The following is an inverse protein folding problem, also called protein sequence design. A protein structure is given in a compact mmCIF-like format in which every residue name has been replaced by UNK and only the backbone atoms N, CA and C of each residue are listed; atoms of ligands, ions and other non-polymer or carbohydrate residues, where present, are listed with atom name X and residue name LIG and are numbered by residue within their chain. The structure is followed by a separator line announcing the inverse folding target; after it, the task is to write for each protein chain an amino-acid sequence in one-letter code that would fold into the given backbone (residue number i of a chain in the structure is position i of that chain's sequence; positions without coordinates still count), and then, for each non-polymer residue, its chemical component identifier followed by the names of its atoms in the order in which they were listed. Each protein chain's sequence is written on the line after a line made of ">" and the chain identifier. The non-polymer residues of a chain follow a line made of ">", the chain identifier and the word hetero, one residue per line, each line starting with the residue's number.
data_IF_518221747684
#
_entry.id   IF_518221747684
#
_cell.length_a   1.000
_cell.length_b   1.000
_cell.length_c   1.000
_cell.angle_alpha   90.00
_cell.angle_beta   90.00
_cell.angle_gamma   90.00
#
_symmetry.space_group_name_H-M   'P 1'
#
loop_
_entity.id
_entity.type
_entity.pdbx_description
1 polymer ?
#
# COMPACT_ATOMS: atom_id res chain seq x y z
N UNK A 1 6.85 -11.36 -45.88
CA UNK A 1 6.85 -12.87 -44.60
C UNK A 1 5.68 -12.22 -43.85
N UNK A 2 4.47 -12.21 -43.92
CA UNK A 2 3.50 -12.07 -42.24
C UNK A 2 3.60 -13.49 -41.97
N UNK A 3 3.49 -13.07 -40.84
CA UNK A 3 2.75 -14.28 -39.53
C UNK A 3 1.98 -13.62 -38.93
N UNK A 4 0.57 -13.43 -38.79
CA UNK A 4 -0.76 -12.96 -37.74
C UNK A 4 -1.14 -13.81 -36.55
N UNK A 5 -1.57 -13.84 -35.94
CA UNK A 5 -1.94 -14.66 -34.55
C UNK A 5 -1.51 -15.34 -33.76
N UNK A 6 -2.12 -15.19 -32.25
CA UNK A 6 -3.35 -15.05 -31.65
C UNK A 6 -3.38 -14.41 -30.78
N UNK A 7 -4.63 -14.08 -30.31
CA UNK A 7 -5.23 -13.56 -28.64
C UNK A 7 -5.60 -15.29 -28.00
N UNK A 8 -5.28 -15.30 -26.97
CA UNK A 8 -5.90 -16.02 -25.93
C UNK A 8 -6.15 -15.48 -24.82
N UNK A 9 -7.25 -15.25 -24.69
CA UNK A 9 -8.19 -15.28 -23.00
C UNK A 9 -7.70 -16.10 -22.25
N UNK A 10 -7.40 -16.26 -21.36
CA UNK A 10 -7.32 -17.49 -20.20
C UNK A 10 -7.69 -16.85 -18.64
N UNK A 11 -9.05 -17.21 -18.61
CA UNK A 11 -9.72 -18.21 -17.43
C UNK A 11 -9.24 -17.40 -16.23
N UNK A 12 -10.67 -17.03 -15.77
CA UNK A 12 -10.86 -16.60 -14.39
C UNK A 12 -10.89 -17.97 -13.02
N UNK A 13 -10.29 -17.60 -12.00
CA UNK A 13 -9.95 -18.85 -11.13
C UNK A 13 -11.86 -18.24 -10.52
N UNK A 14 -12.40 -19.28 -10.52
CA UNK A 14 -13.76 -19.57 -9.67
C UNK A 14 -13.00 -20.03 -7.88
N UNK A 15 -13.08 -19.13 -7.39
CA UNK A 15 -12.61 -18.35 -6.35
C UNK A 15 -13.81 -19.99 -4.52
N UNK A 16 -13.83 -21.13 -4.86
CA UNK A 16 -14.15 -22.38 -4.30
C UNK A 16 -13.20 -22.92 -3.30
N UNK A 17 -12.44 -22.49 -1.98
CA UNK A 17 -11.69 -23.25 -1.62
C UNK A 17 -12.34 -22.88 0.14
N UNK A 18 -13.46 -22.86 0.56
CA UNK A 18 -13.50 -22.74 1.95
C UNK A 18 -12.84 -24.04 2.66
N UNK A 19 -11.89 -23.93 3.08
CA UNK A 19 -10.74 -24.50 4.25
C UNK A 19 -11.17 -24.88 5.04
N UNK A 20 -12.06 -26.00 5.54
CA UNK A 20 -12.50 -26.70 6.68
C UNK A 20 -11.35 -26.51 7.72
N UNK A 21 -10.64 -25.38 7.96
CA UNK A 21 -10.07 -25.95 9.71
C UNK A 21 -10.35 -26.56 10.77
N UNK A 22 -10.29 -27.61 10.89
CA UNK A 22 -10.54 -28.90 11.99
C UNK A 22 -9.47 -28.08 13.06
N UNK A 23 -10.91 -27.38 13.98
CA UNK A 23 -10.05 -26.82 15.30
C UNK A 23 -9.63 -28.50 15.86
N UNK A 24 -8.68 -28.58 16.51
CA UNK A 24 -8.39 -29.64 17.28
C UNK A 24 -8.85 -28.92 18.91
N UNK A 25 -9.70 -29.08 19.69
CA UNK A 25 -9.83 -29.36 21.04
C UNK A 25 -9.22 -29.82 22.09
N UNK A 26 -8.01 -29.30 22.90
CA UNK A 26 -7.33 -29.88 23.68
C UNK A 26 -8.17 -31.19 25.07
N UNK A 27 -7.53 -31.91 25.68
CA UNK A 27 -8.28 -32.57 26.64
C UNK A 27 -9.21 -31.72 27.19
N UNK A 28 -8.67 -30.90 27.77
CA UNK A 28 -9.67 -30.35 28.87
C UNK A 28 -10.71 -29.83 28.43
N UNK A 29 -10.93 -29.21 27.30
CA UNK A 29 -11.79 -28.72 26.68
C UNK A 29 -13.38 -29.87 25.99
N UNK A 30 -13.06 -30.79 25.80
CA UNK A 30 -13.51 -31.56 25.52
C UNK A 30 -14.57 -32.40 26.43
N UNK A 31 -13.69 -32.49 27.55
CA UNK A 31 -14.78 -32.84 29.25
C UNK A 31 -15.86 -31.91 29.20
N UNK A 32 -15.66 -30.55 29.65
CA UNK A 32 -16.87 -29.49 29.90
C UNK A 32 -17.89 -29.68 28.58
N UNK A 33 -17.52 -29.87 27.28
CA UNK A 33 -18.17 -29.56 26.26
C UNK A 33 -19.17 -31.02 26.37
N UNK A 34 -18.70 -32.06 26.84
CA UNK A 34 -19.35 -33.24 26.76
C UNK A 34 -20.13 -33.30 28.13
N UNK A 35 -20.11 -32.42 29.17
CA UNK A 35 -20.66 -32.42 30.60
C UNK A 35 -22.43 -31.58 30.65
N UNK A 36 -21.70 -30.68 29.48
CA UNK A 36 -23.24 -29.35 29.29
C UNK A 36 -23.87 -30.64 28.44
N UNK A 37 -23.77 -31.04 27.56
CA UNK A 37 -24.64 -31.80 26.55
C UNK A 37 -25.24 -32.47 27.39
N UNK A 38 -25.66 -33.46 28.65
CA UNK A 38 -25.98 -34.33 29.21
C UNK A 38 -26.93 -34.06 30.18
N UNK A 39 -26.73 -32.23 30.69
CA UNK A 39 -27.61 -32.03 31.51
C UNK A 39 -28.21 -31.28 31.62
N UNK A 40 -29.58 -31.53 31.78
CA UNK A 40 -31.18 -31.18 31.47
C UNK A 40 -31.14 -29.88 32.60
N UNK A 41 -30.24 -29.17 32.97
CA UNK A 41 -30.58 -28.45 34.01
C UNK A 41 -30.71 -26.79 33.62
N UNK A 42 -31.93 -26.52 33.60
CA UNK A 42 -32.26 -25.31 33.19
C UNK A 42 -31.85 -23.84 33.57
N UNK A 43 -30.42 -24.33 34.71
CA UNK A 43 -29.59 -22.94 35.42
C UNK A 43 -28.54 -22.89 34.38
N UNK A 44 -27.93 -23.48 33.17
CA UNK A 44 -27.04 -23.30 32.08
C UNK A 44 -27.67 -22.16 31.10
N UNK A 45 -28.78 -22.11 30.84
CA UNK A 45 -29.07 -21.36 29.74
C UNK A 45 -28.81 -20.31 29.67
N UNK A 46 -28.81 -19.80 31.38
CA UNK A 46 -28.55 -18.24 31.93
C UNK A 46 -27.34 -17.67 31.38
N UNK A 47 -26.67 -18.52 31.60
CA UNK A 47 -24.82 -18.59 31.67
C UNK A 47 -24.66 -18.96 30.24
N UNK A 48 -25.00 -19.49 29.42
CA UNK A 48 -24.97 -20.17 27.95
C UNK A 48 -25.09 -19.04 26.89
N UNK A 49 -25.94 -17.50 27.59
CA UNK A 49 -26.15 -16.81 26.64
C UNK A 49 -25.20 -15.47 26.56
N UNK A 50 -23.98 -15.42 27.49
CA UNK A 50 -22.71 -14.78 28.10
C UNK A 50 -21.59 -15.11 26.55
N UNK A 51 -22.18 -16.15 25.98
CA UNK A 51 -20.18 -17.02 25.32
C UNK A 51 -20.61 -17.06 23.54
N UNK A 52 -21.34 -16.26 23.05
CA UNK A 52 -21.07 -16.01 21.76
C UNK A 52 -20.82 -14.57 21.24
N UNK A 53 -20.04 -13.94 21.46
CA UNK A 53 -19.68 -13.08 21.06
C UNK A 53 -18.32 -13.24 20.71
N UNK A 54 -18.22 -14.13 19.39
CA UNK A 54 -16.45 -14.26 18.58
C UNK A 54 -16.49 -12.61 17.63
N UNK A 55 -16.05 -11.90 18.27
CA UNK A 55 -15.52 -10.52 17.75
C UNK A 55 -15.12 -11.04 16.46
N UNK A 56 -15.57 -10.95 15.17
CA UNK A 56 -15.14 -10.76 13.70
C UNK A 56 -14.29 -9.43 13.73
N UNK A 57 -12.79 -9.77 13.85
CA UNK A 57 -11.63 -8.61 14.19
C UNK A 57 -11.79 -9.17 12.34
N UNK A 58 -12.74 -8.68 11.63
CA UNK A 58 -12.80 -8.26 10.10
C UNK A 58 -11.02 -7.08 10.07
N UNK A 59 -9.78 -7.19 9.69
CA UNK A 59 -8.76 -6.73 9.73
C UNK A 59 -8.86 -5.48 8.38
N UNK A 60 -9.03 -4.73 8.37
CA UNK A 60 -9.27 -3.99 7.32
C UNK A 60 -7.87 -3.21 6.86
N UNK A 61 -7.74 -3.62 5.57
CA UNK A 61 -6.46 -3.11 4.88
C UNK A 61 -6.28 -1.64 5.01
N UNK A 62 -5.32 -1.04 5.46
CA UNK A 62 -4.83 0.54 5.40
C UNK A 62 -3.42 0.67 4.74
N UNK A 63 -3.75 1.52 3.88
CA UNK A 63 -2.31 1.91 3.43
C UNK A 63 -2.06 3.47 3.55
N UNK A 64 -0.72 4.05 4.39
CA UNK A 64 -0.69 5.52 4.86
C UNK A 64 1.19 5.55 3.41
N UNK A 65 0.47 7.04 3.40
CA UNK A 65 1.78 7.60 2.17
C UNK A 65 1.79 8.56 3.18
N UNK A 66 3.63 9.14 3.52
CA UNK A 66 3.64 10.00 4.21
C UNK A 66 5.06 11.04 3.55
N UNK A 67 4.40 12.37 3.48
CA UNK A 67 5.62 12.90 2.16
C UNK A 67 6.65 13.62 3.79
N UNK A 68 7.75 13.52 3.04
CA UNK A 68 8.34 14.18 4.45
C UNK A 68 9.10 15.56 3.38
N UNK A 69 9.11 16.75 2.76
CA UNK A 69 9.31 17.84 2.14
C UNK A 69 10.52 18.67 3.02
N UNK A 70 12.03 18.20 3.03
CA UNK A 70 12.79 18.59 3.18
C UNK A 70 13.43 20.14 2.46
N UNK A 71 12.48 20.17 1.38
CA UNK A 71 12.77 21.19 0.50
C UNK A 71 12.81 23.03 1.07
N UNK A 72 11.32 22.96 2.26
CA UNK A 72 10.48 24.27 2.85
C UNK A 72 9.62 24.81 1.60
N UNK A 73 9.72 24.40 0.49
CA UNK A 73 8.81 24.87 -0.57
C UNK A 73 8.25 23.61 -1.49
N UNK A 74 7.12 24.28 -2.13
CA UNK A 74 6.49 22.83 -2.98
C UNK A 74 5.17 22.22 -2.22
N UNK A 75 4.86 21.58 -3.45
CA UNK A 75 3.59 20.85 -2.54
C UNK A 75 3.25 19.76 -3.04
N UNK A 76 3.21 18.27 -2.17
CA UNK A 76 2.79 17.38 -2.06
C UNK A 76 1.62 16.58 -2.77
N UNK A 77 1.56 15.73 -4.10
CA UNK A 77 0.82 15.61 -4.61
C UNK A 77 0.79 14.02 -4.95
N UNK A 78 -0.28 13.26 -4.32
CA UNK A 78 -0.45 11.61 -4.89
C UNK A 78 -2.08 11.94 -5.60
N UNK A 79 -1.27 11.09 -7.05
CA UNK A 79 -2.33 11.01 -7.90
C UNK A 79 -2.66 9.11 -8.29
N UNK A 80 -4.01 8.97 -8.45
CA UNK A 80 -4.45 7.59 -9.06
C UNK A 80 -5.13 7.19 -10.15
N UNK A 81 -4.70 6.54 -11.77
CA UNK A 81 -5.03 6.44 -12.42
C UNK A 81 -5.49 7.87 -13.38
N UNK A 82 -5.06 9.12 -12.95
CA UNK A 82 -4.64 10.24 -13.54
C UNK A 82 -5.51 11.06 -12.75
N UNK A 83 -6.21 10.94 -11.83
CA UNK A 83 -7.07 11.55 -10.72
C UNK A 83 -6.06 12.31 -9.37
N UNK A 84 -6.47 13.71 -8.77
CA UNK A 84 -5.27 13.89 -7.53
C UNK A 84 -6.54 13.00 -6.71
N UNK A 85 -6.00 11.90 -5.59
CA UNK A 85 -6.37 11.95 -4.26
C UNK A 85 -5.77 12.24 -3.16
N UNK A 86 -4.42 13.12 -3.59
CA UNK A 86 -4.42 14.15 -2.38
C UNK A 86 -3.23 15.25 -2.82
N UNK A 87 -3.95 16.35 -2.21
CA UNK A 87 -3.21 17.64 -2.39
C UNK A 87 -2.83 18.35 -1.87
N UNK A 88 -1.35 18.59 -1.21
CA UNK A 88 -0.52 19.58 -0.19
C UNK A 88 -0.81 19.13 1.08
N UNK A 89 -1.01 17.58 1.48
CA UNK A 89 -0.80 16.71 2.73
C UNK A 89 0.33 15.85 2.88
N UNK A 90 0.63 16.23 4.41
CA UNK A 90 1.62 15.60 3.93
C UNK A 90 1.68 14.36 4.44
N UNK A 91 0.49 13.68 4.69
CA UNK A 91 -0.06 12.53 5.12
C UNK A 91 -1.50 12.38 4.27
N UNK A 92 -0.87 11.23 3.55
CA UNK A 92 -2.41 10.09 2.65
C UNK A 92 -2.62 8.85 3.70
N UNK A 93 -3.77 8.62 4.25
CA UNK A 93 -4.32 6.90 4.39
C UNK A 93 -5.57 6.74 3.63
N UNK A 94 -5.58 5.86 3.41
CA UNK A 94 -6.58 5.19 2.65
C UNK A 94 -7.01 3.63 3.00
N UNK A 95 -8.19 3.22 3.48
CA UNK A 95 -8.68 1.40 3.72
C UNK A 95 -9.04 1.30 2.61
N UNK A 96 -8.49 1.21 1.21
CA UNK A 96 -8.34 0.71 0.01
C UNK A 96 -7.01 0.84 -0.28
N UNK A 97 -6.97 -0.66 -1.26
CA UNK A 97 -5.54 -0.66 -2.23
C UNK A 97 -5.83 0.96 -3.03
N UNK A 98 -4.28 1.06 -3.08
CA UNK A 98 -3.84 1.94 -3.80
C UNK A 98 -2.95 1.56 -5.32
N UNK A 99 -3.76 1.79 -6.85
CA UNK A 99 -3.02 0.73 -7.60
C UNK A 99 -3.06 2.14 -8.53
N UNK A 100 -1.53 1.97 -9.00
CA UNK A 100 -0.49 2.62 -9.72
C UNK A 100 -0.71 4.43 -9.48
N UNK A 101 -0.38 4.63 -8.05
CA UNK A 101 -0.46 5.49 -7.65
C UNK A 101 1.15 6.29 -7.93
N UNK A 102 0.48 7.37 -8.20
CA UNK A 102 2.41 8.62 -8.80
C UNK A 102 2.05 9.66 -6.89
N UNK A 103 2.91 9.19 -6.79
CA UNK A 103 3.52 10.85 -5.36
C UNK A 103 4.95 11.56 -6.15
N UNK A 104 4.85 12.77 -6.27
CA UNK A 104 5.75 13.92 -6.42
C UNK A 104 5.60 15.17 -5.85
N UNK A 105 6.37 16.03 -5.65
CA UNK A 105 6.43 17.29 -5.45
C UNK A 105 6.46 18.52 -6.80
N UNK A 106 4.92 19.25 -6.73
CA UNK A 106 4.57 20.03 -7.30
C UNK A 106 5.42 21.48 -6.61
N UNK A 107 6.10 21.82 -7.91
CA UNK A 107 6.92 23.22 -7.81
C UNK A 107 6.55 23.84 -9.01
N UNK A 108 5.56 23.56 -9.81
CA UNK A 108 4.83 24.87 -10.62
C UNK A 108 5.29 23.96 -12.13
N UNK A 109 5.97 23.22 -12.47
CA UNK A 109 6.68 22.69 -13.35
C UNK A 109 6.14 21.72 -13.88
N UNK A 110 5.82 20.72 -13.05
CA UNK A 110 5.23 19.48 -12.95
C UNK A 110 4.20 18.88 -13.90
N UNK A 111 4.10 18.08 -14.86
CA UNK A 111 2.58 17.86 -15.16
C UNK A 111 1.39 17.52 -14.31
N UNK A 112 0.22 17.05 -14.96
CA UNK A 112 -0.66 16.92 -13.83
C UNK A 112 -0.69 15.81 -12.95
N UNK A 113 0.68 14.73 -13.59
CA UNK A 113 0.90 13.21 -12.96
C UNK A 113 2.37 12.84 -12.51
N UNK A 114 3.16 14.34 -12.96
CA UNK A 114 3.97 14.42 -12.08
C UNK A 114 5.20 14.23 -13.18
N UNK A 115 4.51 14.34 -14.58
CA UNK A 115 5.71 15.00 -16.12
C UNK A 115 6.56 15.45 -16.01
N UNK A 116 7.83 15.78 -15.98
CA UNK A 116 8.91 16.50 -15.77
C UNK A 116 9.45 16.87 -14.44
N UNK A 117 9.07 15.48 -13.13
CA UNK A 117 9.61 15.63 -12.00
C UNK A 117 10.00 14.50 -11.85
N UNK A 118 10.25 13.96 -11.06
CA UNK A 118 10.74 13.11 -9.86
C UNK A 118 9.70 12.05 -9.24
N UNK A 119 9.02 11.04 -9.67
CA UNK A 119 8.10 10.33 -9.78
C UNK A 119 8.47 8.93 -8.13
N UNK A 120 7.59 9.30 -7.55
CA UNK A 120 7.51 7.90 -6.77
C UNK A 120 6.05 7.25 -6.86
N UNK A 121 5.73 6.23 -8.11
CA UNK A 121 5.59 5.12 -8.53
C UNK A 121 4.91 4.11 -6.88
N UNK A 122 3.75 3.74 -7.14
CA UNK A 122 3.30 2.82 -6.04
C UNK A 122 2.37 1.99 -6.24
N UNK A 123 2.13 0.75 -5.98
CA UNK A 123 0.77 -0.15 -6.06
C UNK A 123 1.34 -0.68 -4.19
N UNK A 124 -0.35 -0.02 -3.67
CA UNK A 124 -0.23 -0.46 -2.04
C UNK A 124 -1.65 -1.50 -2.28
N UNK A 125 -1.32 -2.57 -2.15
CA UNK A 125 -2.27 -3.34 -1.77
C UNK A 125 -2.11 -5.01 -1.02
N UNK A 126 -2.66 -5.19 -0.39
CA UNK A 126 -2.34 -6.75 0.36
C UNK A 126 -2.34 -8.35 -0.20
N UNK A 127 -1.39 -9.02 -0.46
CA UNK A 127 -0.14 -9.02 0.84
C UNK A 127 1.15 -7.80 -0.10
N UNK A 128 0.71 -7.60 -1.58
CA UNK A 128 1.89 -7.45 -2.33
C UNK A 128 2.13 -5.82 -2.54
N UNK A 129 2.85 -5.24 -1.89
CA UNK A 129 2.93 -3.62 -1.92
C UNK A 129 4.04 -3.28 -2.68
N UNK A 130 4.23 -2.37 -3.69
CA UNK A 130 5.70 -2.22 -4.21
C UNK A 130 5.64 -0.30 -4.40
N UNK A 131 6.72 0.02 -4.43
CA UNK A 131 7.20 1.28 -4.70
C UNK A 131 8.63 1.37 -5.42
N UNK A 132 8.72 2.66 -6.20
CA UNK A 132 9.91 2.49 -6.66
C UNK A 132 9.73 4.01 -7.20
N UNK A 133 11.09 4.50 -7.67
CA UNK A 133 11.44 5.60 -8.27
C UNK A 133 11.38 5.84 -9.85
N UNK A 134 10.49 6.47 -10.41
CA UNK A 134 10.67 6.25 -11.39
C UNK A 134 11.12 7.93 -12.53
N UNK A 135 12.25 7.78 -12.88
CA UNK A 135 12.67 8.42 -14.05
C UNK A 135 12.72 7.83 -15.25
N UNK A 136 11.66 7.17 -15.82
CA UNK A 136 11.49 7.03 -17.54
C UNK A 136 11.28 7.95 -17.85
N UNK A 137 11.08 8.14 -19.33
CA UNK A 137 10.13 9.37 -19.82
C UNK A 137 9.06 9.03 -19.77
N UNK A 138 8.06 10.17 -19.78
CA UNK A 138 7.96 11.58 -19.41
C UNK A 138 8.52 12.09 -17.98
N UNK A 139 9.00 11.09 -16.82
CA UNK A 139 9.49 11.68 -15.72
C UNK A 139 10.78 11.83 -16.00
N UNK A 140 11.08 13.20 -14.86
CA UNK A 140 12.96 13.48 -15.38
C UNK A 140 12.93 13.39 -13.60
N UNK A 141 14.26 13.87 -13.49
CA UNK A 141 15.06 14.23 -12.16
C UNK A 141 14.44 15.92 -11.36
N UNK A 142 13.41 16.36 -10.81
CA UNK A 142 13.58 17.60 -10.41
C UNK A 142 13.81 17.63 -8.73
N UNK A 143 13.51 16.78 -8.16
CA UNK A 143 14.07 16.68 -6.56
C UNK A 143 14.70 15.07 -6.40
N UNK A 144 15.79 14.92 -5.62
CA UNK A 144 16.12 13.97 -5.14
C UNK A 144 15.14 13.15 -4.39
N UNK A 145 14.57 12.17 -4.50
CA UNK A 145 13.63 11.81 -3.49
C UNK A 145 14.34 9.85 -2.99
N UNK A 146 14.02 9.77 -1.42
CA UNK A 146 14.33 8.66 -0.93
C UNK A 146 13.08 8.16 -0.72
N UNK A 147 12.91 6.57 -0.85
CA UNK A 147 12.04 5.65 -0.29
C UNK A 147 12.14 4.95 0.81
N UNK A 148 11.34 4.95 1.83
CA UNK A 148 10.75 4.10 2.72
C UNK A 148 9.97 3.47 3.33
N UNK A 149 10.28 2.35 2.91
CA UNK A 149 9.35 1.30 3.13
C UNK A 149 9.44 0.59 4.19
N UNK A 150 8.31 0.88 5.49
CA UNK A 150 8.32 0.42 6.79
C UNK A 150 7.12 -1.03 6.27
N UNK A 151 7.97 -1.75 6.57
CA UNK A 151 7.36 -3.35 6.68
C UNK A 151 6.81 -3.88 8.25
N UNK A 152 5.17 -3.76 7.98
CA UNK A 152 4.19 -4.75 8.77
C UNK A 152 4.37 -4.20 10.30
N UNK A 153 3.13 -3.40 10.65
CA UNK A 153 2.62 -4.64 12.35
C UNK A 153 1.36 -4.46 11.72
N UNK A 154 0.96 -5.70 11.34
CA UNK A 154 -0.37 -6.15 11.30
C UNK A 154 -1.87 -5.88 9.57
N UNK A 155 -1.60 -5.88 8.89
CA UNK A 155 -1.96 -5.51 7.43
C UNK A 155 -1.91 -4.30 7.14
N UNK A 156 -1.59 -3.25 7.99
CA UNK A 156 -1.21 -2.15 7.40
C UNK A 156 0.25 -1.75 7.50
N UNK A 157 0.32 -0.66 5.73
CA UNK A 157 1.42 -0.77 4.82
C UNK A 157 1.66 0.73 4.97
N UNK A 158 3.02 1.14 5.71
CA UNK A 158 2.85 2.51 5.84
C UNK A 158 4.63 3.02 5.02
N UNK A 159 4.27 3.73 3.44
CA UNK A 159 5.06 4.39 2.96
C UNK A 159 5.46 5.55 3.54
N UNK A 160 7.09 5.77 3.19
CA UNK A 160 7.57 7.25 3.27
C UNK A 160 8.27 7.55 2.53
N UNK A 161 8.20 9.01 2.06
CA UNK A 161 8.69 9.43 0.49
C UNK A 161 9.88 10.90 1.42
N UNK A 162 10.80 10.41 1.27
CA UNK A 162 11.60 12.08 1.63
C UNK A 162 12.28 12.36 0.62
N UNK A 163 11.53 13.37 0.02
CA UNK A 163 12.09 14.60 -0.79
C UNK A 163 13.83 15.71 0.16
N UNK A 164 14.72 15.30 -0.76
CA UNK A 164 16.20 16.03 -1.04
C UNK A 164 16.22 17.00 -1.73
N UNK A 165 15.42 17.82 -1.68
CA UNK A 165 15.71 19.20 -2.84
C UNK A 165 17.45 19.03 -3.29
N UNK A 166 17.86 19.51 -4.23
CA UNK A 166 19.03 19.67 -4.61
C UNK A 166 19.16 21.12 -4.00
N UNK A 167 20.67 21.31 -2.99
CA UNK A 167 20.81 22.81 -2.92
C UNK A 167 20.75 23.40 -4.10
N UNK A 168 19.88 24.63 -3.96
CA UNK A 168 20.45 25.70 -5.13
C UNK A 168 21.36 25.49 -6.55
N UNK A 169 20.62 25.41 -7.50
CA UNK A 169 21.82 24.91 -8.93
C UNK A 169 22.71 25.34 -8.81
N UNK A 170 23.46 24.52 -8.76
CA UNK A 170 24.90 24.89 -8.80
C UNK A 170 25.04 25.07 -10.07
N UNK A 171 25.39 25.99 -10.69
CA UNK A 171 25.54 26.69 -12.30
C UNK A 171 26.54 25.20 -12.48
N UNK A 172 26.00 25.10 -14.06
CA UNK A 172 26.95 24.04 -14.57
C UNK A 172 27.98 23.49 -14.11
N UNK A 173 28.60 22.66 -13.69
CA UNK A 173 30.07 22.56 -13.33
C UNK A 173 30.80 22.83 -14.47
N UNK A 174 31.31 23.35 -15.20
CA UNK A 174 32.31 23.31 -16.35
C UNK A 174 32.96 22.12 -16.16
N UNK A 175 32.78 21.03 -17.11
CA UNK A 175 33.23 19.64 -17.07
C UNK A 175 34.60 20.24 -17.96
N UNK A 176 35.41 20.90 -16.93
CA UNK A 176 36.91 21.29 -17.51
C UNK A 176 37.45 19.48 -18.84
N UNK A 177 37.45 20.18 -19.78
CA UNK A 177 37.89 19.50 -20.77
C UNK A 177 39.22 18.70 -20.20
N UNK A 178 39.61 17.87 -20.03
CA UNK A 178 41.07 17.44 -19.72
C UNK A 178 41.59 17.50 -21.05
N UNK A 179 42.42 18.34 -21.65
CA UNK A 179 43.04 18.41 -23.21
C UNK A 179 44.23 18.96 -22.18
N UNK A 180 45.37 17.81 -21.43
CA UNK A 180 46.66 18.49 -21.98
C UNK A 180 47.24 16.80 -22.11
#
# INVERSE_FOLDING_TARGET
>A
MNVAAKRSYSNSPTYSNARRQSFKFNGKQRTIYRNCIRSLIPHCVHKALLVVAFINLAVAEQHGVTFDNQCGSGRPIITEGGSVISDGSSTYTNSSSLWAGRAFLQTGSCGSNGEGCTVVEMTLINPTSTVDISLIPPFELSVSANQLLVEQQHLQYYGGIDLQCPFEADTPHNVDNPTK
#
